data_IF_168453927955
#
_entry.id   IF_168453927955
#
_cell.length_a   1.000
_cell.length_b   1.000
_cell.length_c   1.000
_cell.angle_alpha   90.00
_cell.angle_beta   90.00
_cell.angle_gamma   90.00
#
_symmetry.space_group_name_H-M   'P 1'
#
loop_
_entity.id
_entity.type
_entity.pdbx_description
1 polymer ?
#
# COMPACT_ATOMS: atom_id res chain seq x y z
N UNK A 1 17.73 -45.02 -29.51
CA UNK A 1 17.06 -44.98 -28.06
C UNK A 1 17.51 -42.94 -27.82
N UNK A 2 16.70 -42.14 -28.90
CA UNK A 2 16.76 -41.18 -28.31
C UNK A 2 16.83 -40.36 -27.38
N UNK A 3 17.91 -39.73 -26.65
CA UNK A 3 17.45 -39.10 -25.42
C UNK A 3 16.10 -38.12 -25.18
N UNK A 4 15.48 -38.95 -24.38
CA UNK A 4 14.28 -37.67 -24.01
C UNK A 4 14.84 -36.70 -23.13
N UNK A 5 15.01 -35.40 -23.64
CA UNK A 5 15.10 -34.54 -23.05
C UNK A 5 14.17 -34.41 -21.48
N UNK A 6 14.34 -33.84 -20.56
CA UNK A 6 13.46 -34.15 -19.38
C UNK A 6 12.39 -32.99 -18.79
N UNK A 7 11.49 -33.13 -18.68
CA UNK A 7 10.21 -32.42 -18.73
C UNK A 7 10.52 -31.07 -17.92
N UNK A 8 10.16 -30.36 -17.89
CA UNK A 8 10.22 -28.63 -17.24
C UNK A 8 10.27 -28.81 -15.35
N UNK A 9 10.74 -28.62 -14.99
CA UNK A 9 10.52 -29.03 -13.10
C UNK A 9 9.78 -28.37 -12.40
N UNK A 10 9.13 -28.70 -11.60
CA UNK A 10 8.53 -27.59 -10.50
C UNK A 10 8.76 -26.56 -9.92
N UNK A 11 8.88 -25.32 -10.11
CA UNK A 11 10.18 -24.48 -9.43
C UNK A 11 9.15 -23.68 -8.54
N UNK A 12 7.90 -23.24 -8.42
CA UNK A 12 6.31 -22.72 -7.99
C UNK A 12 6.83 -23.38 -6.74
N UNK A 13 7.22 -21.93 -5.91
CA UNK A 13 6.93 -21.52 -4.24
C UNK A 13 8.78 -22.13 -3.76
N UNK A 14 9.90 -22.34 -5.27
CA UNK A 14 11.16 -23.01 -4.65
C UNK A 14 11.53 -21.26 -4.55
N UNK A 15 12.59 -21.12 -3.32
CA UNK A 15 13.32 -20.13 -3.65
C UNK A 15 13.95 -19.51 -4.99
N UNK A 16 14.23 -18.42 -5.44
CA UNK A 16 15.50 -18.35 -6.30
C UNK A 16 16.08 -19.31 -7.00
N UNK A 17 17.17 -19.01 -5.79
CA UNK A 17 18.30 -19.63 -6.30
C UNK A 17 18.53 -21.28 -6.12
N UNK A 18 17.22 -22.04 -5.70
CA UNK A 18 16.95 -23.68 -5.43
C UNK A 18 16.44 -23.33 -6.91
N UNK A 19 15.72 -22.36 -7.77
CA UNK A 19 15.35 -22.90 -8.81
C UNK A 19 15.94 -22.95 -9.68
N UNK A 20 16.95 -21.53 -10.21
CA UNK A 20 17.86 -21.58 -11.00
C UNK A 20 18.98 -22.91 -10.99
N UNK A 21 19.58 -23.08 -9.19
CA UNK A 21 20.06 -24.31 -9.46
C UNK A 21 19.82 -25.41 -9.99
N UNK A 22 18.30 -25.44 -10.28
CA UNK A 22 17.96 -26.64 -10.54
C UNK A 22 17.41 -26.50 -12.56
N UNK A 23 17.49 -25.58 -12.62
CA UNK A 23 17.67 -25.53 -14.05
C UNK A 23 18.70 -25.56 -14.88
N UNK A 24 20.13 -24.88 -13.93
CA UNK A 24 21.49 -24.89 -14.48
C UNK A 24 21.53 -26.67 -14.49
N UNK A 25 21.22 -27.58 -13.19
CA UNK A 25 21.82 -29.12 -13.35
C UNK A 25 21.39 -29.62 -14.21
N UNK A 26 19.77 -29.47 -14.80
CA UNK A 26 19.42 -30.03 -16.16
C UNK A 26 19.76 -29.28 -17.84
N UNK A 27 20.44 -28.60 -17.83
CA UNK A 27 20.93 -27.65 -18.76
C UNK A 27 19.82 -26.95 -19.53
N UNK A 28 19.15 -26.82 -18.99
CA UNK A 28 18.35 -25.69 -19.46
C UNK A 28 17.50 -24.58 -19.28
N UNK A 29 17.99 -23.46 -20.58
CA UNK A 29 18.18 -21.98 -20.39
C UNK A 29 17.17 -21.44 -19.73
N UNK A 30 17.30 -20.54 -18.75
CA UNK A 30 16.16 -19.61 -18.55
C UNK A 30 16.57 -18.26 -18.62
N UNK A 31 15.07 -17.21 -18.05
CA UNK A 31 15.28 -15.76 -18.00
C UNK A 31 14.33 -15.63 -16.28
N UNK A 32 15.03 -14.31 -15.74
CA UNK A 32 14.20 -14.27 -14.52
C UNK A 32 13.54 -13.41 -14.88
N UNK A 33 12.28 -12.92 -14.32
CA UNK A 33 11.08 -11.78 -14.43
C UNK A 33 11.62 -11.52 -12.57
N UNK A 34 10.93 -10.35 -12.87
CA UNK A 34 10.12 -10.28 -10.95
C UNK A 34 9.07 -9.21 -11.29
N UNK A 35 8.00 -9.64 -10.20
CA UNK A 35 6.37 -8.69 -10.39
C UNK A 35 6.12 -9.05 -9.04
N UNK A 36 5.29 -8.03 -7.98
CA UNK A 36 5.10 -7.66 -6.65
C UNK A 36 3.76 -8.93 -6.63
N UNK A 37 3.47 -9.40 -5.95
CA UNK A 37 2.57 -10.40 -5.80
C UNK A 37 2.14 -9.93 -4.05
N UNK A 38 0.69 -10.25 -3.40
CA UNK A 38 0.34 -9.64 -1.98
C UNK A 38 0.70 -10.91 -1.37
N UNK A 39 0.38 -12.10 -1.86
CA UNK A 39 1.00 -12.90 -1.33
C UNK A 39 2.02 -14.21 -1.52
N UNK A 40 3.16 -13.91 -1.81
CA UNK A 40 4.28 -14.65 -2.17
C UNK A 40 5.32 -13.92 -1.69
N UNK A 41 6.10 -14.06 -0.58
CA UNK A 41 7.08 -13.65 0.11
C UNK A 41 8.09 -13.46 -1.16
N UNK A 42 9.12 -12.42 -0.68
CA UNK A 42 10.02 -11.79 -1.58
C UNK A 42 10.80 -12.76 -1.77
N UNK A 43 11.59 -12.74 -3.27
CA UNK A 43 12.53 -13.95 -3.58
C UNK A 43 11.97 -15.59 -3.60
N UNK A 44 10.82 -15.97 -3.79
CA UNK A 44 10.17 -17.03 -4.10
C UNK A 44 9.64 -17.36 -5.24
N UNK A 45 9.77 -18.12 -6.63
CA UNK A 45 8.84 -18.30 -7.62
C UNK A 45 7.71 -18.37 -7.76
N UNK A 46 6.63 -16.94 -8.15
CA UNK A 46 5.34 -17.21 -7.80
C UNK A 46 4.73 -17.52 -9.43
N UNK A 47 5.48 -17.39 -10.34
CA UNK A 47 4.58 -17.83 -12.01
C UNK A 47 6.10 -18.74 -12.61
N UNK A 48 5.85 -19.70 -13.18
CA UNK A 48 6.91 -20.43 -14.51
C UNK A 48 6.55 -20.44 -15.89
N UNK A 49 6.91 -20.42 -16.93
CA UNK A 49 6.73 -20.28 -18.10
C UNK A 49 7.38 -20.81 -19.08
N UNK A 50 7.35 -22.17 -19.46
CA UNK A 50 6.11 -23.16 -19.95
C UNK A 50 6.06 -23.66 -18.53
N UNK A 51 4.98 -24.52 -17.96
CA UNK A 51 4.29 -24.84 -16.77
C UNK A 51 5.38 -26.11 -16.61
N UNK A 52 5.19 -26.44 -15.12
CA UNK A 52 5.80 -28.13 -14.64
C UNK A 52 4.93 -29.00 -15.58
N UNK A 53 6.18 -30.09 -15.79
CA UNK A 53 5.47 -31.69 -16.84
C UNK A 53 5.76 -30.97 -18.48
N UNK A 54 5.78 -29.90 -18.62
CA UNK A 54 6.00 -29.59 -19.89
C UNK A 54 7.01 -30.20 -20.94
N UNK A 55 6.84 -30.83 -21.84
CA UNK A 55 8.55 -31.31 -22.75
C UNK A 55 9.51 -30.02 -23.18
N UNK A 56 10.61 -30.46 -22.63
CA UNK A 56 11.49 -29.48 -22.98
C UNK A 56 12.19 -29.93 -24.44
N UNK A 57 12.55 -29.08 -25.37
CA UNK A 57 13.36 -29.67 -26.31
C UNK A 57 15.01 -28.41 -26.06
N UNK A 58 15.93 -28.71 -27.09
CA UNK A 58 16.70 -27.75 -27.07
C UNK A 58 16.89 -26.34 -27.04
N UNK A 59 15.58 -26.08 -27.49
CA UNK A 59 15.63 -24.23 -27.22
C UNK A 59 14.51 -24.02 -26.33
N UNK A 60 14.24 -24.68 -25.12
CA UNK A 60 13.25 -24.40 -24.29
C UNK A 60 13.85 -23.43 -23.91
N UNK A 61 13.33 -22.44 -23.52
CA UNK A 61 13.93 -21.27 -22.27
C UNK A 61 12.71 -21.12 -21.67
N UNK A 62 12.61 -21.36 -20.14
CA UNK A 62 12.13 -21.24 -18.67
C UNK A 62 12.28 -20.24 -18.34
N UNK A 63 10.96 -19.46 -17.98
CA UNK A 63 10.63 -17.88 -17.58
C UNK A 63 10.39 -18.21 -16.30
N UNK A 64 11.28 -18.04 -15.54
CA UNK A 64 10.76 -17.44 -13.90
C UNK A 64 10.53 -16.81 -13.80
N UNK A 65 9.15 -16.42 -12.86
CA UNK A 65 8.75 -14.91 -12.20
C UNK A 65 8.67 -14.71 -10.86
N UNK A 66 9.73 -14.02 -10.33
CA UNK A 66 10.12 -14.02 -8.20
C UNK A 66 9.47 -12.88 -8.34
N UNK A 67 8.82 -13.24 -6.55
CA UNK A 67 7.95 -12.41 -6.17
C UNK A 67 9.11 -10.90 -5.54
N UNK A 68 9.00 -10.10 -5.71
CA UNK A 68 9.31 -8.95 -5.10
C UNK A 68 8.83 -8.49 -3.58
N UNK A 69 7.85 -9.81 -3.00
CA UNK A 69 7.09 -9.28 -1.89
C UNK A 69 5.78 -8.66 -2.01
N UNK A 70 5.02 -8.37 -1.09
CA UNK A 70 4.14 -7.36 -0.88
C UNK A 70 4.51 -6.15 -1.28
N UNK A 71 3.25 -4.87 -2.03
CA UNK A 71 3.95 -3.93 -2.36
C UNK A 71 3.98 -3.36 -1.55
N UNK A 72 4.91 -2.32 -1.47
CA UNK A 72 4.93 -1.49 -0.52
C UNK A 72 4.06 -0.28 0.38
N UNK A 73 3.56 -0.14 1.09
CA UNK A 73 2.62 0.39 1.63
C UNK A 73 2.88 1.73 1.22
N UNK A 74 1.54 2.55 1.12
CA UNK A 74 1.70 3.93 0.78
C UNK A 74 1.20 4.62 1.83
N UNK A 75 1.93 5.91 2.83
CA UNK A 75 1.45 6.75 3.80
C UNK A 75 -0.38 7.11 2.61
N UNK A 76 -1.62 7.56 4.01
CA UNK A 76 -2.11 7.84 3.77
C UNK A 76 -2.39 9.27 3.18
N UNK A 77 -3.71 9.45 2.52
CA UNK A 77 -3.66 11.03 1.69
C UNK A 77 -4.98 11.67 2.84
N UNK A 78 -4.17 12.73 3.71
CA UNK A 78 -5.51 13.34 4.73
C UNK A 78 -6.13 14.37 3.35
N UNK A 79 -7.78 14.61 4.23
CA UNK A 79 -8.39 15.34 3.53
C UNK A 79 -9.47 15.93 4.10
N UNK A 80 -9.56 17.14 4.27
CA UNK A 80 -11.17 17.06 4.75
C UNK A 80 -11.80 18.47 4.50
N UNK A 81 -13.19 19.17 5.11
CA UNK A 81 -14.14 20.10 5.15
C UNK A 81 -14.69 20.55 6.21
N UNK A 82 -15.24 21.47 6.08
CA UNK A 82 -15.62 22.03 7.26
C UNK A 82 -17.00 23.24 7.13
N UNK A 83 -17.71 22.52 7.58
CA UNK A 83 -19.31 23.69 7.50
C UNK A 83 -19.60 23.89 9.02
N UNK A 84 -20.19 25.27 8.75
CA UNK A 84 -20.11 26.39 7.97
C UNK A 84 -19.15 26.67 7.26
N UNK A 85 -19.05 27.40 6.31
CA UNK A 85 -17.52 27.79 5.51
C UNK A 85 -17.76 29.10 5.71
N UNK A 86 -18.48 29.77 6.56
CA UNK A 86 -17.98 31.51 7.09
C UNK A 86 -18.48 31.18 8.33
N UNK A 87 -17.76 30.48 9.33
CA UNK A 87 -18.44 30.52 11.03
C UNK A 87 -18.16 31.65 11.71
N UNK A 88 -19.56 32.24 12.31
CA UNK A 88 -19.23 33.24 13.39
C UNK A 88 -18.56 32.43 15.12
N UNK A 89 -18.08 33.17 16.10
CA UNK A 89 -17.52 32.86 17.09
C UNK A 89 -19.16 32.15 17.67
N UNK A 90 -18.98 31.19 18.33
CA UNK A 90 -19.97 30.71 18.90
C UNK A 90 -20.59 29.05 18.28
N UNK A 91 -20.53 29.29 16.85
CA UNK A 91 -21.12 28.66 15.85
C UNK A 91 -20.42 26.87 16.33
N UNK A 92 -21.49 25.84 16.06
CA UNK A 92 -20.70 24.69 16.35
C UNK A 92 -20.08 24.62 14.63
N UNK A 93 -19.01 24.17 14.32
CA UNK A 93 -18.39 23.53 13.27
C UNK A 93 -18.17 22.54 13.18
N UNK A 94 -18.78 21.42 12.28
CA UNK A 94 -18.34 20.04 12.01
C UNK A 94 -17.44 19.88 10.95
N UNK A 95 -16.41 19.02 10.74
CA UNK A 95 -14.96 18.90 10.35
C UNK A 95 -15.43 17.58 9.69
N UNK A 96 -15.28 16.95 8.48
CA UNK A 96 -15.50 15.87 7.91
C UNK A 96 -13.81 15.09 7.20
N UNK A 97 -13.42 14.57 7.70
CA UNK A 97 -12.47 13.54 7.22
C UNK A 97 -12.87 12.67 6.01
N UNK A 98 -14.13 12.46 5.19
CA UNK A 98 -14.46 11.12 5.19
C UNK A 98 -13.78 11.39 3.49
N UNK A 99 -13.02 11.69 3.10
CA UNK A 99 -12.99 12.17 1.86
C UNK A 99 -11.01 11.59 1.52
N UNK A 100 -10.55 11.48 2.89
CA UNK A 100 -8.84 10.78 3.02
C UNK A 100 -8.96 9.71 2.32
N UNK A 101 -8.01 8.99 1.91
CA UNK A 101 -7.73 7.78 1.25
C UNK A 101 -6.51 7.62 1.62
N UNK A 102 -6.54 6.04 1.21
CA UNK A 102 -4.86 5.39 1.47
C UNK A 102 -5.14 3.99 0.49
N UNK A 103 -4.30 3.35 0.63
CA UNK A 103 -3.86 2.26 -0.42
C UNK A 103 -4.19 0.60 0.36
N UNK A 104 -4.07 0.71 1.74
CA UNK A 104 -5.34 0.01 2.77
C UNK A 104 -6.04 0.65 3.39
N UNK A 105 -5.98 0.54 4.74
CA UNK A 105 -6.78 0.84 5.45
C UNK A 105 -6.65 1.96 6.64
N UNK A 106 -7.40 3.00 6.74
CA UNK A 106 -7.49 4.13 7.73
C UNK A 106 -7.40 3.66 9.22
N UNK A 107 -6.73 3.90 10.19
CA UNK A 107 -6.91 3.25 11.21
C UNK A 107 -7.46 3.86 12.40
N UNK A 108 -6.54 5.34 12.11
CA UNK A 108 -6.67 6.68 13.05
C UNK A 108 -6.99 7.96 12.43
N UNK A 109 -7.88 8.83 12.85
CA UNK A 109 -7.77 10.36 12.35
C UNK A 109 -7.55 11.21 13.77
N UNK A 110 -6.97 12.03 13.84
CA UNK A 110 -6.96 12.76 14.64
C UNK A 110 -6.70 14.63 14.59
N UNK A 111 -7.62 15.29 15.69
CA UNK A 111 -7.68 16.78 14.99
C UNK A 111 -6.86 17.90 16.32
N UNK A 112 -6.29 18.85 15.76
CA UNK A 112 -6.10 20.29 16.41
C UNK A 112 -6.58 21.25 15.88
N UNK A 113 -7.54 21.97 16.49
CA UNK A 113 -8.41 22.99 16.14
C UNK A 113 -7.02 24.28 16.44
N UNK A 114 -6.25 24.64 16.88
CA UNK A 114 -5.26 25.90 16.58
C UNK A 114 -5.58 26.69 17.75
N UNK A 115 -6.58 26.55 18.67
CA UNK A 115 -6.95 27.21 19.84
C UNK A 115 -6.28 27.12 20.99
N UNK A 116 -5.86 25.96 20.99
CA UNK A 116 -5.13 25.02 22.69
C UNK A 116 -6.01 24.11 22.93
N UNK A 117 -7.40 23.94 22.58
CA UNK A 117 -8.11 23.34 23.09
C UNK A 117 -7.77 21.51 22.89
N UNK A 118 -8.01 20.27 23.46
CA UNK A 118 -7.69 18.90 23.56
C UNK A 118 -7.91 18.17 22.05
N UNK A 119 -7.27 17.99 21.64
CA UNK A 119 -6.84 16.86 20.33
C UNK A 119 -8.10 16.04 20.34
N UNK A 120 -9.48 16.15 19.50
CA UNK A 120 -10.80 15.72 19.27
C UNK A 120 -10.00 14.12 17.83
N UNK A 121 -10.74 13.33 18.17
CA UNK A 121 -10.72 12.13 16.86
C UNK A 121 -12.19 11.62 16.75
N UNK A 122 -11.76 10.71 15.70
CA UNK A 122 -12.80 10.27 14.91
C UNK A 122 -13.03 10.91 13.13
N UNK A 123 -13.55 10.00 12.16
CA UNK A 123 -13.61 10.33 10.89
C UNK A 123 -14.24 11.92 10.84
N UNK A 124 -15.14 12.36 11.74
CA UNK A 124 -15.77 13.41 11.72
C UNK A 124 -15.73 13.98 13.32
N UNK A 125 -15.43 15.13 13.13
CA UNK A 125 -15.65 16.07 15.06
C UNK A 125 -16.06 17.52 14.73
N UNK A 126 -16.52 17.75 15.87
CA UNK A 126 -17.10 18.83 15.69
C UNK A 126 -16.38 19.70 17.15
N UNK A 127 -16.18 20.94 16.48
CA UNK A 127 -15.80 22.21 17.78
C UNK A 127 -16.42 23.76 17.26
N UNK A 128 -16.08 24.30 18.58
CA UNK A 128 -16.86 25.51 18.62
C UNK A 128 -15.48 26.81 18.79
N UNK A 129 -15.58 27.78 18.54
CA UNK A 129 -14.39 28.87 18.74
C UNK A 129 -15.16 29.83 19.55
N UNK A 130 -14.96 30.11 20.51
CA UNK A 130 -15.48 31.01 21.28
C UNK A 130 -15.20 32.74 21.00
N UNK A 131 -14.25 32.90 20.36
CA UNK A 131 -13.89 34.18 19.94
C UNK A 131 -13.49 34.55 18.34
N UNK A 132 -13.75 35.68 18.06
CA UNK A 132 -13.27 35.59 16.15
C UNK A 132 -11.91 35.38 16.35
N UNK A 133 -11.38 34.93 14.85
CA UNK A 133 -9.97 34.57 14.97
C UNK A 133 -9.61 33.82 13.50
N UNK A 134 -8.61 33.40 13.08
CA UNK A 134 -7.97 32.63 12.27
C UNK A 134 -7.19 31.63 13.22
N UNK A 135 -7.70 30.10 12.75
CA UNK A 135 -7.14 29.15 13.97
C UNK A 135 -6.75 28.41 12.48
N UNK A 136 -5.75 27.91 12.87
CA UNK A 136 -4.75 26.63 12.08
C UNK A 136 -5.42 25.39 12.37
N UNK A 137 -6.33 24.90 11.35
CA UNK A 137 -6.56 23.15 11.74
C UNK A 137 -5.88 21.95 11.05
N UNK A 138 -4.96 21.57 12.06
CA UNK A 138 -4.43 20.36 11.82
C UNK A 138 -4.86 19.03 11.76
N UNK A 139 -5.21 17.93 10.57
CA UNK A 139 -5.65 16.86 10.62
C UNK A 139 -4.50 15.88 10.58
N UNK A 140 -4.38 15.10 11.50
CA UNK A 140 -3.41 13.65 10.85
C UNK A 140 -4.54 12.74 10.89
N UNK A 141 -3.73 11.63 9.50
CA UNK A 141 -4.45 10.72 9.17
C UNK A 141 -3.65 9.25 9.71
N UNK A 142 -3.86 8.53 9.97
CA UNK A 142 -3.05 6.60 10.16
C UNK A 142 -3.62 5.77 9.54
N UNK A 143 -2.63 5.43 8.70
CA UNK A 143 -2.97 3.74 8.70
C UNK A 143 -2.99 2.41 9.34
N UNK A 144 -3.24 1.53 8.66
CA UNK A 144 -2.91 0.12 9.61
C UNK A 144 -1.51 -0.33 9.48
N UNK A 145 -0.92 0.25 9.04
CA UNK A 145 0.79 -0.33 8.93
C UNK A 145 1.57 1.02 9.71
N UNK A 146 0.78 2.01 10.15
CA UNK A 146 1.59 2.90 10.88
C UNK A 146 1.71 4.16 10.55
N UNK A 147 1.69 4.43 9.20
CA UNK A 147 2.51 5.50 8.15
C UNK A 147 1.12 6.40 8.75
N UNK A 148 1.65 7.62 8.86
CA UNK A 148 0.83 8.65 9.33
C UNK A 148 1.17 10.20 8.41
N UNK A 149 0.28 10.78 7.51
CA UNK A 149 0.50 12.39 7.40
C UNK A 149 -1.09 13.57 7.65
N UNK A 150 -0.66 14.18 7.32
CA UNK A 150 -1.50 15.45 8.03
C UNK A 150 -2.06 16.22 7.01
N UNK A 151 -2.49 16.97 7.05
CA UNK A 151 -3.21 18.12 6.15
C UNK A 151 -3.77 19.50 7.55
N UNK A 152 -2.82 20.82 6.28
CA UNK A 152 -3.41 21.98 7.69
C UNK A 152 -4.29 22.85 6.37
N UNK A 153 -5.57 23.45 7.30
CA UNK A 153 -6.18 24.38 6.76
C UNK A 153 -6.28 25.37 8.10
N UNK A 154 -6.98 26.60 7.43
CA UNK A 154 -6.87 27.82 8.17
C UNK A 154 -8.68 27.70 8.22
N UNK A 155 -9.22 28.34 9.48
CA UNK A 155 -10.60 28.49 9.75
C UNK A 155 -10.61 29.97 9.92
N UNK A 156 -10.88 31.08 9.26
CA UNK A 156 -11.83 32.24 9.76
C UNK A 156 -12.90 32.38 10.30
N UNK A 157 -13.01 32.48 11.20
CA UNK A 157 -13.88 32.83 12.51
C UNK A 157 -14.18 34.48 12.41
N UNK A 158 -15.38 34.62 12.04
CA UNK A 158 -15.80 35.90 11.79
C UNK A 158 -16.85 36.86 13.53
#
# INVERSE_FOLDING_TARGET
KTPIDPPVPDLIGMTKEAALSALQKLGIEYKVKEKVYDDVAAGIVAEQTPQAGSETTAKTVVTVVVSKGTAADKAPVPSFTFTPVAPKSGDKLTFDASASTDDGTIAKYSWEFGDGTPIASGKTATHTYTAPGTYTVVLWVTDDKGQAASLTQTVLVK
#
